data_IF_256351582058
#
_entry.id   IF_256351582058
#
_cell.length_a   1.000
_cell.length_b   1.000
_cell.length_c   1.000
_cell.angle_alpha   90.00
_cell.angle_beta   90.00
_cell.angle_gamma   90.00
#
_symmetry.space_group_name_H-M   'P 1'
#
loop_
_entity.id
_entity.type
_entity.pdbx_description
1 polymer ?
#
# COMPACT_ATOMS: atom_id res chain seq x y z
N UNK A 1 -23.61 17.13 -11.42
CA UNK A 1 -24.16 16.12 -10.32
C UNK A 1 -22.24 15.63 -9.85
N UNK A 2 -21.94 16.03 -8.92
CA UNK A 2 -20.52 15.97 -8.39
C UNK A 2 -20.55 14.84 -7.86
N UNK A 3 -21.44 14.16 -7.05
CA UNK A 3 -20.97 13.03 -5.86
C UNK A 3 -21.67 11.78 -6.16
N UNK A 4 -21.47 10.03 -6.95
CA UNK A 4 -22.25 9.31 -6.52
C UNK A 4 -21.92 8.81 -5.65
N UNK A 5 -23.09 7.81 -5.18
CA UNK A 5 -22.55 7.02 -4.30
C UNK A 5 -23.48 5.53 -4.38
N UNK A 6 -22.41 3.86 -4.46
CA UNK A 6 -22.54 3.00 -4.71
C UNK A 6 -22.74 2.05 -3.94
N UNK A 7 -22.10 2.52 -2.96
CA UNK A 7 -21.35 2.00 -1.71
C UNK A 7 -22.58 0.77 -1.97
N UNK A 8 -22.25 -0.67 -0.95
CA UNK A 8 -22.65 -1.65 -0.52
C UNK A 8 -23.99 -2.35 -1.82
N UNK A 9 -23.25 -2.24 -2.47
CA UNK A 9 -23.88 -2.86 -3.99
C UNK A 9 -23.02 -4.36 -4.55
N UNK A 10 -23.14 -4.53 -5.51
CA UNK A 10 -22.45 -6.15 -6.02
C UNK A 10 -22.13 -5.49 -7.70
N UNK A 11 -21.38 -4.31 -7.63
CA UNK A 11 -20.91 -4.20 -8.83
C UNK A 11 -19.53 -5.12 -8.82
N UNK A 12 -19.31 -5.76 -10.18
CA UNK A 12 -18.44 -6.52 -10.54
C UNK A 12 -17.47 -6.11 -11.69
N UNK A 13 -18.04 -5.06 -12.37
CA UNK A 13 -17.78 -4.69 -13.68
C UNK A 13 -17.10 -3.21 -13.19
N UNK A 14 -15.56 -3.07 -13.17
CA UNK A 14 -15.77 -1.85 -13.05
C UNK A 14 -15.40 -0.68 -14.10
N UNK A 15 -15.45 -1.35 -15.40
CA UNK A 15 -15.49 -0.56 -16.15
C UNK A 15 -17.01 0.34 -16.81
N UNK A 16 -18.11 -0.98 -16.36
CA UNK A 16 -19.66 -1.14 -16.49
C UNK A 16 -20.27 0.48 -16.22
N UNK A 17 -20.45 1.28 -17.42
CA UNK A 17 -20.89 2.66 -17.70
C UNK A 17 -20.33 3.63 -17.57
N UNK A 18 -20.65 5.22 -17.13
CA UNK A 18 -20.36 6.42 -17.39
C UNK A 18 -20.38 7.08 -16.56
N UNK A 19 -19.50 7.59 -15.59
CA UNK A 19 -19.63 9.02 -14.72
C UNK A 19 -19.76 9.98 -15.55
N UNK A 20 -20.16 10.99 -14.61
CA UNK A 20 -20.37 12.88 -14.99
C UNK A 20 -18.83 13.45 -14.83
N UNK A 21 -18.61 14.10 -16.20
CA UNK A 21 -17.37 14.52 -16.49
C UNK A 21 -17.27 15.07 -15.12
N UNK A 22 -18.13 16.14 -14.39
CA UNK A 22 -17.89 17.12 -13.26
C UNK A 22 -17.71 15.98 -11.97
N UNK A 23 -17.97 14.90 -11.96
CA UNK A 23 -17.66 14.09 -10.55
C UNK A 23 -16.48 14.08 -10.01
N UNK A 24 -16.70 14.27 -8.80
CA UNK A 24 -15.55 14.90 -7.42
C UNK A 24 -15.47 13.62 -6.32
N UNK A 25 -16.58 13.24 -6.20
CA UNK A 25 -16.42 11.77 -5.39
C UNK A 25 -17.69 10.67 -5.96
N UNK A 26 -16.63 9.69 -5.80
CA UNK A 26 -17.18 8.42 -6.19
C UNK A 26 -17.14 7.08 -5.07
N UNK A 27 -18.05 7.08 -4.62
CA UNK A 27 -17.88 5.65 -3.57
C UNK A 27 -18.33 4.75 -3.92
N UNK A 28 -17.68 3.48 -3.77
CA UNK A 28 -17.30 2.14 -4.10
C UNK A 28 -16.90 1.45 -3.41
N UNK A 29 -16.86 1.52 -2.13
CA UNK A 29 -16.86 0.22 -0.89
C UNK A 29 -17.97 -0.43 -1.37
N UNK A 30 -17.54 -1.76 -0.21
CA UNK A 30 -18.55 -3.09 -0.55
C UNK A 30 -19.01 -3.46 -1.71
N UNK A 31 -17.79 -3.57 -2.57
CA UNK A 31 -18.68 -4.16 -3.96
C UNK A 31 -18.23 -5.02 -4.35
N UNK A 32 -18.25 -5.73 -5.41
CA UNK A 32 -16.89 -6.96 -6.19
C UNK A 32 -15.82 -6.63 -7.34
N UNK A 33 -15.66 -5.68 -6.88
CA UNK A 33 -14.60 -4.87 -7.81
C UNK A 33 -13.33 -5.63 -7.92
N UNK A 34 -12.86 -6.36 -9.67
CA UNK A 34 -11.77 -7.86 -9.36
C UNK A 34 -10.25 -6.28 -9.64
N UNK A 35 -10.66 -5.29 -10.08
CA UNK A 35 -9.46 -4.04 -10.38
C UNK A 35 -10.50 -2.93 -9.97
N UNK A 36 -9.20 -1.96 -10.27
CA UNK A 36 -9.80 -0.54 -10.20
C UNK A 36 -10.40 0.22 -11.51
N UNK A 37 -11.72 0.79 -11.00
CA UNK A 37 -12.10 1.48 -11.91
C UNK A 37 -11.46 2.60 -13.03
N UNK A 38 -11.17 2.22 -14.01
CA UNK A 38 -10.07 3.48 -15.15
C UNK A 38 -10.44 4.97 -15.15
N UNK A 39 -12.24 4.78 -15.07
CA UNK A 39 -12.56 6.12 -14.75
C UNK A 39 -11.67 7.02 -13.66
N UNK A 40 -11.65 6.35 -12.34
CA UNK A 40 -11.07 6.93 -11.25
C UNK A 40 -9.76 8.29 -11.80
N UNK A 41 -8.81 7.70 -13.16
CA UNK A 41 -7.87 8.31 -13.61
C UNK A 41 -8.34 9.78 -13.68
N UNK A 42 -9.47 9.65 -14.30
CA UNK A 42 -10.08 11.30 -14.69
C UNK A 42 -10.39 11.92 -13.78
N UNK A 43 -10.79 11.69 -12.71
CA UNK A 43 -11.14 12.49 -11.18
C UNK A 43 -10.03 13.39 -10.85
N UNK A 44 -10.56 14.78 -11.22
CA UNK A 44 -8.95 15.74 -11.09
C UNK A 44 -8.96 16.41 -10.05
N UNK A 45 -9.65 15.57 -8.64
CA UNK A 45 -10.51 16.93 -7.59
C UNK A 45 -10.74 15.70 -6.28
N UNK A 46 -9.71 14.58 -5.88
CA UNK A 46 -10.22 13.48 -5.42
C UNK A 46 -8.93 13.27 -4.45
N UNK A 47 -9.17 14.02 -3.39
CA UNK A 47 -7.63 13.78 -2.07
C UNK A 47 -7.54 12.34 -1.86
N UNK A 48 -8.82 11.60 -1.63
CA UNK A 48 -8.33 10.35 -1.06
C UNK A 48 -9.83 9.24 -1.96
N UNK A 49 -9.14 8.35 -2.17
CA UNK A 49 -10.00 6.66 -2.60
C UNK A 49 -10.09 5.94 -1.80
N UNK A 50 -11.27 5.44 -1.99
CA UNK A 50 -11.77 4.39 -0.82
C UNK A 50 -12.34 3.29 -1.79
N UNK A 51 -11.74 2.17 -1.81
CA UNK A 51 -11.63 1.09 -2.47
C UNK A 51 -11.80 -0.49 -1.77
N UNK A 52 -12.58 -0.15 -0.08
CA UNK A 52 -12.05 -1.11 0.90
C UNK A 52 -13.64 -2.16 0.65
N UNK A 53 -13.34 -3.58 1.08
CA UNK A 53 -14.14 -4.39 1.35
C UNK A 53 -14.31 -4.84 -0.78
N UNK A 54 -13.54 -4.80 -1.43
CA UNK A 54 -14.02 -5.53 -2.99
C UNK A 54 -13.17 -6.52 -3.36
N UNK A 55 -12.94 -6.87 -4.13
CA UNK A 55 -12.77 -8.15 -4.83
C UNK A 55 -10.99 -7.76 -5.36
N UNK A 56 -10.19 -6.53 -5.57
CA UNK A 56 -8.96 -6.49 -6.16
C UNK A 56 -7.97 -7.71 -5.99
N UNK A 57 -7.70 -7.95 -7.01
CA UNK A 57 -6.57 -9.33 -6.86
C UNK A 57 -5.28 -8.38 -7.37
N UNK A 58 -5.79 -7.79 -7.87
CA UNK A 58 -4.05 -6.50 -8.56
C UNK A 58 -3.69 -5.16 -8.58
N UNK A 59 -2.66 -4.52 -8.62
CA UNK A 59 -2.75 -3.22 -8.80
C UNK A 59 -2.03 -3.09 -10.31
N UNK A 60 -1.80 -4.07 -11.29
CA UNK A 60 -1.07 -4.12 -12.24
C UNK A 60 -1.19 -3.09 -13.38
N UNK A 61 -0.74 -2.15 -14.03
CA UNK A 61 -1.33 -1.30 -14.94
C UNK A 61 -2.26 0.14 -14.44
N UNK A 62 -2.40 -0.29 -13.15
CA UNK A 62 -3.29 1.17 -12.40
C UNK A 62 -3.43 2.49 -13.22
N UNK A 63 -3.64 3.24 -13.31
CA UNK A 63 -3.80 4.48 -13.33
C UNK A 63 -5.07 5.37 -12.12
N UNK A 64 -3.79 5.52 -11.15
CA UNK A 64 -4.61 6.38 -10.43
C UNK A 64 -4.73 8.07 -10.83
N UNK A 65 -5.65 9.01 -10.14
CA UNK A 65 -5.92 10.51 -10.54
C UNK A 65 -4.79 11.11 -9.63
N UNK A 66 -3.95 11.84 -10.76
CA UNK A 66 -2.86 12.64 -10.24
C UNK A 66 -3.22 13.50 -8.66
N UNK A 67 -4.28 13.64 -8.64
CA UNK A 67 -4.35 14.59 -7.27
C UNK A 67 -4.42 13.74 -6.39
N UNK A 68 -4.69 12.67 -6.49
CA UNK A 68 -4.63 11.29 -5.11
C UNK A 68 -3.58 11.45 -4.33
N UNK A 69 -4.20 11.46 -3.04
CA UNK A 69 -2.95 11.75 -2.47
C UNK A 69 -3.07 10.66 -1.08
N UNK A 70 -3.92 9.73 -0.60
CA UNK A 70 -4.48 8.66 -0.10
C UNK A 70 -5.47 7.63 -0.96
N UNK A 71 -5.18 6.72 -0.58
CA UNK A 71 -5.55 5.23 -0.89
C UNK A 71 -6.02 4.06 0.23
N UNK A 72 -6.84 4.11 0.31
CA UNK A 72 -7.41 2.45 1.21
C UNK A 72 -7.93 1.39 0.29
N UNK A 73 -7.13 0.56 0.14
CA UNK A 73 -7.37 -1.01 -0.82
C UNK A 73 -7.80 -2.03 0.65
N UNK A 74 -8.07 -1.79 1.61
CA UNK A 74 -8.56 -2.73 2.78
C UNK A 74 -9.05 -3.30 2.29
N UNK A 75 -9.01 -5.10 3.15
CA UNK A 75 -9.82 -5.72 2.38
C UNK A 75 -10.03 -5.85 1.70
N UNK A 76 -9.35 -6.32 0.45
CA UNK A 76 -9.17 -6.86 -1.11
C UNK A 76 -8.56 -8.29 -1.19
N UNK A 77 -8.16 -8.39 -1.84
CA UNK A 77 -7.48 -10.09 -2.73
C UNK A 77 -6.24 -9.43 -3.33
N UNK A 78 -5.21 -8.91 -2.94
CA UNK A 78 -4.27 -8.82 -3.49
C UNK A 78 -3.30 -9.05 -2.82
N UNK A 79 -2.32 -9.81 -3.79
CA UNK A 79 -1.48 -10.78 -3.29
C UNK A 79 0.14 -10.14 -3.78
N UNK A 80 0.73 -9.10 -4.43
CA UNK A 80 1.69 -9.00 -5.13
C UNK A 80 1.67 -7.22 -4.78
N UNK A 81 2.73 -6.89 -4.73
CA UNK A 81 3.29 -5.54 -4.98
C UNK A 81 4.48 -5.63 -5.82
N UNK A 82 4.44 -4.51 -7.24
CA UNK A 82 5.76 -4.84 -8.08
C UNK A 82 6.10 -2.86 -8.54
N UNK A 83 7.11 -3.07 -9.68
CA UNK A 83 7.33 -1.80 -9.95
C UNK A 83 5.99 -1.43 -10.95
N UNK A 84 5.34 -2.62 -11.95
CA UNK A 84 3.60 -1.82 -12.40
C UNK A 84 2.41 -1.23 -11.32
N UNK A 85 3.11 -1.37 -10.34
CA UNK A 85 1.87 -1.07 -9.52
C UNK A 85 1.32 -0.12 -9.19
N UNK A 86 2.16 0.79 -9.23
CA UNK A 86 1.74 2.65 -9.44
C UNK A 86 2.31 3.15 -10.47
N UNK A 87 1.47 4.06 -10.69
CA UNK A 87 1.54 5.19 -11.45
C UNK A 87 3.30 5.89 -11.37
N UNK A 88 3.99 6.25 -12.35
CA UNK A 88 5.26 6.95 -12.19
C UNK A 88 5.15 7.99 -11.52
N UNK A 89 5.51 8.66 -10.81
CA UNK A 89 5.63 9.92 -9.49
C UNK A 89 4.29 9.91 -9.16
N UNK A 90 4.18 9.19 -8.80
CA UNK A 90 2.95 9.25 -8.45
C UNK A 90 2.50 10.21 -6.36
N UNK A 91 1.07 11.23 -6.73
CA UNK A 91 1.36 11.96 -5.30
C UNK A 91 0.70 11.33 -4.01
N UNK A 92 0.63 10.13 -4.02
CA UNK A 92 0.52 9.28 -3.06
C UNK A 92 1.05 9.15 -1.84
N UNK A 93 0.53 10.03 -0.43
CA UNK A 93 0.66 9.62 0.70
C UNK A 93 0.94 8.77 1.94
N UNK A 94 -0.43 8.10 1.50
CA UNK A 94 -1.18 7.54 2.69
C UNK A 94 -1.45 6.06 1.65
N UNK A 95 -1.06 4.91 1.81
CA UNK A 95 -1.12 3.70 0.83
C UNK A 95 -1.86 3.12 2.01
N UNK A 96 -2.98 2.49 2.05
CA UNK A 96 -3.67 1.85 3.26
C UNK A 96 -4.05 0.12 2.54
N UNK A 97 -3.71 -0.66 2.73
CA UNK A 97 -4.17 -1.95 2.09
C UNK A 97 -4.24 -2.97 3.19
N UNK A 98 -4.80 -3.12 4.46
CA UNK A 98 -4.84 -3.89 5.88
C UNK A 98 -5.36 -5.18 5.37
N UNK A 99 -5.50 -6.40 6.02
CA UNK A 99 -6.12 -7.56 5.17
C UNK A 99 -6.36 -7.92 4.07
N UNK A 100 -5.13 -7.86 3.29
CA UNK A 100 -4.77 -8.42 1.74
C UNK A 100 -4.00 -9.33 2.09
N UNK A 101 -4.01 -10.89 1.28
CA UNK A 101 -3.04 -11.84 1.14
C UNK A 101 -1.82 -11.74 0.59
N UNK A 102 -1.38 -10.29 0.91
CA UNK A 102 -0.13 -9.96 0.07
C UNK A 102 0.74 -10.44 0.85
N UNK A 103 1.66 -11.47 0.10
CA UNK A 103 2.94 -12.08 0.27
C UNK A 103 4.20 -11.75 -0.68
N UNK A 104 4.29 -10.97 -1.47
CA UNK A 104 5.00 -10.67 -2.76
C UNK A 104 5.24 -9.03 -2.72
N UNK A 105 6.34 -8.72 -2.15
CA UNK A 105 6.91 -7.22 -2.52
C UNK A 105 8.13 -7.61 -3.03
N UNK A 106 8.20 -6.79 -4.28
CA UNK A 106 9.68 -6.56 -5.40
C UNK A 106 10.28 -5.48 -4.57
N UNK A 107 11.52 -5.61 -4.74
CA UNK A 107 12.25 -4.87 -4.28
C UNK A 107 12.41 -2.72 -4.99
N UNK A 108 11.71 -3.07 -6.23
CA UNK A 108 11.14 -1.90 -7.01
C UNK A 108 10.38 -1.43 -6.97
N UNK A 109 8.99 -1.95 -5.64
CA UNK A 109 7.38 -1.81 -5.82
C UNK A 109 6.96 -0.46 -5.30
N UNK A 110 8.07 0.38 -4.84
CA UNK A 110 7.76 1.64 -4.09
C UNK A 110 8.49 2.95 -4.64
N UNK A 111 9.51 2.82 -6.24
CA UNK A 111 10.35 3.44 -6.65
C UNK A 111 9.03 4.40 -7.20
N UNK A 112 7.94 4.11 -7.38
CA UNK A 112 7.53 5.38 -8.17
C UNK A 112 6.72 5.92 -6.91
N UNK A 113 6.64 6.03 -5.78
CA UNK A 113 5.96 6.53 -4.71
C UNK A 113 6.83 7.67 -3.88
N UNK A 114 7.57 8.85 -4.71
CA UNK A 114 8.46 9.57 -3.63
C UNK A 114 7.89 10.64 -2.67
N UNK A 115 6.66 10.63 -2.62
CA UNK A 115 6.02 11.46 -1.62
C UNK A 115 5.30 10.52 -0.33
N UNK A 116 5.64 9.11 -0.09
CA UNK A 116 5.18 8.27 0.32
C UNK A 116 5.20 8.29 1.93
N UNK A 117 4.47 8.71 2.66
CA UNK A 117 4.49 8.85 4.21
C UNK A 117 3.87 7.74 5.42
N UNK A 118 2.53 7.21 4.95
CA UNK A 118 2.49 6.20 5.70
C UNK A 118 1.81 4.94 4.51
N UNK A 119 2.28 3.95 5.28
CA UNK A 119 2.47 2.30 4.74
C UNK A 119 1.48 1.32 5.59
N UNK A 120 0.76 0.89 5.19
CA UNK A 120 -0.07 -0.07 6.26
C UNK A 120 -0.26 -1.06 5.36
N UNK A 121 0.53 -1.89 6.47
CA UNK A 121 0.08 -3.50 5.16
C UNK A 121 -0.37 -4.43 6.24
N UNK A 122 -0.65 -4.19 7.71
CA UNK A 122 -1.95 -4.90 8.38
C UNK A 122 -2.09 -6.33 8.30
N UNK A 123 -2.07 -7.40 9.15
CA UNK A 123 -3.14 -8.70 8.36
C UNK A 123 -2.43 -9.27 6.86
N UNK A 124 -1.11 -8.73 6.58
CA UNK A 124 -0.67 -9.37 5.50
C UNK A 124 0.01 -10.69 5.70
N UNK A 125 -0.03 -11.76 4.31
CA UNK A 125 0.93 -12.52 4.45
C UNK A 125 3.06 -12.53 4.21
N UNK A 126 3.17 -11.28 4.78
CA UNK A 126 4.34 -11.59 4.61
C UNK A 126 5.54 -12.07 5.10
N UNK A 127 6.50 -13.43 5.33
CA UNK A 127 7.50 -13.71 5.13
C UNK A 127 8.61 -12.61 5.79
N UNK A 128 9.16 -11.83 4.59
CA UNK A 128 10.13 -10.79 4.87
C UNK A 128 9.57 -9.41 4.65
N UNK A 129 10.18 -8.32 5.12
CA UNK A 129 10.43 -6.95 5.30
C UNK A 129 10.86 -6.93 3.47
N UNK A 130 10.12 -5.90 3.07
CA UNK A 130 9.89 -5.57 1.52
C UNK A 130 11.38 -4.23 1.89
N UNK A 131 12.72 -5.34 0.75
CA UNK A 131 13.45 -3.67 0.76
C UNK A 131 13.58 -2.76 -0.01
N UNK A 132 12.47 -2.92 -1.20
CA UNK A 132 11.68 -1.47 -1.53
C UNK A 132 11.42 -0.11 -0.32
N UNK A 133 11.28 -0.51 1.01
CA UNK A 133 10.81 0.46 2.10
C UNK A 133 12.48 1.14 1.99
N UNK A 134 13.72 1.44 1.43
CA UNK A 134 14.74 1.76 1.43
C UNK A 134 14.92 2.55 0.72
N UNK A 135 13.81 2.75 -0.44
CA UNK A 135 13.68 4.14 -1.46
C UNK A 135 12.38 4.97 -1.15
N UNK A 136 12.05 4.81 0.07
CA UNK A 136 10.67 5.97 0.78
C UNK A 136 11.51 6.39 1.46
N UNK A 137 11.86 7.89 0.92
CA UNK A 137 12.80 9.20 1.54
C UNK A 137 11.81 9.79 2.34
N UNK A 138 10.29 9.61 2.69
CA UNK A 138 9.41 10.71 3.01
C UNK A 138 8.53 9.93 4.03
N UNK A 139 9.16 8.19 4.13
CA UNK A 139 8.37 7.60 4.79
C UNK A 139 8.17 8.23 6.40
N UNK A 140 7.13 8.18 6.79
CA UNK A 140 6.83 8.47 8.55
C UNK A 140 6.95 7.32 9.45
N UNK A 141 5.86 6.74 8.66
CA UNK A 141 4.94 5.77 9.76
C UNK A 141 4.38 4.04 8.35
N UNK A 142 5.18 2.86 8.99
CA UNK A 142 4.91 1.36 8.91
C UNK A 142 4.29 0.64 9.57
N UNK A 143 3.20 -0.20 9.09
CA UNK A 143 2.70 -0.62 10.36
C UNK A 143 2.30 -2.21 9.21
N UNK A 144 3.16 -3.45 9.83
CA UNK A 144 3.16 -4.74 9.92
C UNK A 144 2.75 -5.37 10.06
N UNK A 145 1.75 -5.72 11.45
CA UNK A 145 1.87 -6.27 12.32
C UNK A 145 0.43 -7.17 11.63
N UNK A 146 0.04 -8.02 12.77
CA UNK A 146 -0.56 -9.79 12.17
C UNK A 146 0.04 -10.35 10.59
N UNK A 147 1.34 -9.70 10.63
CA UNK A 147 1.95 -11.16 9.64
C UNK A 147 2.78 -11.99 10.65
N UNK A 148 2.31 -13.02 11.26
CA UNK A 148 2.52 -14.13 12.06
C UNK A 148 3.96 -14.88 11.22
N UNK A 149 3.94 -14.66 9.90
CA UNK A 149 5.10 -15.36 9.40
C UNK A 149 6.12 -14.61 8.83
N UNK A 150 5.91 -13.72 9.81
CA UNK A 150 7.56 -12.37 8.79
C UNK A 150 8.33 -12.72 9.81
N UNK A 151 9.82 -12.64 9.10
CA UNK A 151 11.02 -12.92 9.91
C UNK A 151 11.71 -11.79 9.19
N UNK A 152 12.46 -11.08 9.77
CA UNK A 152 13.59 -10.79 9.56
C UNK A 152 15.04 -11.08 9.47
N UNK A 153 15.99 -11.02 8.74
CA UNK A 153 17.42 -12.12 8.65
C UNK A 153 18.37 -10.43 8.35
N UNK A 154 19.90 -11.21 7.99
CA UNK A 154 20.53 -10.45 7.61
C UNK A 154 20.73 -9.68 6.04
N UNK A 155 19.75 -10.33 5.65
CA UNK A 155 19.20 -9.49 3.82
C UNK A 155 18.27 -8.38 4.45
N UNK A 156 17.42 -8.00 5.36
CA UNK A 156 17.19 -6.86 5.41
C UNK A 156 18.08 -6.20 5.96
N UNK A 157 19.32 -5.75 6.55
CA UNK A 157 20.43 -5.55 6.58
C UNK A 157 20.24 -3.80 6.04
N UNK A 158 20.07 -3.83 4.83
CA UNK A 158 20.03 -2.56 3.96
C UNK A 158 19.01 -1.61 4.34
N UNK A 159 17.89 -1.58 5.01
CA UNK A 159 16.79 -1.38 5.70
C UNK A 159 17.49 -0.16 6.91
N UNK A 160 18.29 -0.93 7.80
CA UNK A 160 19.21 -0.28 9.15
C UNK A 160 18.68 0.71 8.42
N UNK A 161 19.45 1.78 8.22
CA UNK A 161 19.08 3.46 8.23
C UNK A 161 17.77 3.79 7.64
N UNK A 162 16.97 3.49 7.06
CA UNK A 162 15.14 3.59 6.84
C UNK A 162 14.82 3.78 8.24
N UNK A 163 14.78 2.50 8.61
CA UNK A 163 13.60 2.24 10.16
C UNK A 163 14.35 2.95 10.94
N UNK A 164 15.58 2.57 11.41
CA UNK A 164 16.69 3.59 12.32
C UNK A 164 16.34 5.45 12.39
N UNK A 165 15.94 5.54 11.40
CA UNK A 165 15.83 7.28 10.90
C UNK A 165 14.15 7.17 11.57
N UNK A 166 13.07 6.58 11.35
CA UNK A 166 11.82 6.72 11.95
C UNK A 166 11.34 6.33 14.03
N UNK A 167 10.36 7.39 14.05
CA UNK A 167 10.20 7.04 15.29
C UNK A 167 9.81 5.43 16.18
N UNK A 168 10.18 5.26 17.16
CA UNK A 168 9.51 3.67 17.27
C UNK A 168 8.14 3.54 16.89
N UNK A 169 7.52 4.40 17.69
CA UNK A 169 6.26 4.02 17.47
C UNK A 169 5.68 4.56 16.29
N UNK A 170 5.93 4.80 15.25
CA UNK A 170 5.76 4.61 13.81
C UNK A 170 6.12 3.24 13.24
N UNK A 171 6.72 2.52 13.89
CA UNK A 171 7.08 1.28 13.02
C UNK A 171 6.37 0.11 13.91
N UNK A 172 5.42 -0.11 13.26
CA UNK A 172 4.45 -1.32 14.03
C UNK A 172 4.04 -2.62 13.48
N UNK A 173 4.79 -3.53 14.33
CA UNK A 173 4.64 -5.08 14.27
C UNK A 173 6.21 -6.16 14.24
N UNK A 174 6.11 -7.31 14.37
CA UNK A 174 7.09 -8.13 14.42
C UNK A 174 8.48 -8.89 13.49
N UNK A 175 9.08 -8.58 13.75
CA UNK A 175 9.70 -10.16 12.52
C UNK A 175 9.93 -11.17 13.84
N UNK A 176 9.50 -12.50 14.00
CA UNK A 176 9.10 -13.37 14.44
C UNK A 176 8.96 -13.27 16.05
N UNK A 177 10.16 -12.72 17.05
CA UNK A 177 9.69 -12.77 18.15
C UNK A 177 10.24 -11.26 19.09
N UNK A 178 10.77 -10.58 17.66
CA UNK A 178 11.44 -8.92 18.13
C UNK A 178 10.45 -8.28 17.42
N UNK A 179 10.42 -6.93 17.83
CA UNK A 179 9.96 -5.64 16.91
C UNK A 179 10.43 -5.18 16.02
N UNK A 180 9.80 -5.07 14.72
CA UNK A 180 10.83 -4.43 13.50
C UNK A 180 11.72 -3.42 14.18
N UNK A 181 11.02 -2.43 14.76
CA UNK A 181 12.02 -1.51 15.47
C UNK A 181 13.31 -1.91 16.26
N UNK A 182 13.06 -2.99 16.96
CA UNK A 182 14.09 -2.98 17.95
C UNK A 182 15.21 -3.94 17.40
N UNK A 183 14.93 -4.77 15.74
CA UNK A 183 15.40 -5.63 15.00
C UNK A 183 16.69 -4.77 14.26
N UNK A 184 16.06 -3.80 13.60
CA UNK A 184 17.16 -2.75 13.19
C UNK A 184 18.06 -1.94 14.29
N UNK A 185 17.91 -1.61 15.01
CA UNK A 185 18.11 -0.76 15.68
C UNK A 185 19.08 -1.61 16.99
N UNK A 186 19.10 -2.61 16.99
CA UNK A 186 19.96 -3.21 18.38
C UNK A 186 20.62 -4.72 17.48
N UNK A 187 19.77 -4.58 16.85
CA UNK A 187 20.33 -6.59 16.24
C UNK A 187 20.36 -6.27 14.67
N UNK A 188 20.35 -5.99 13.41
CA UNK A 188 20.86 -5.61 12.49
C UNK A 188 22.52 -5.18 12.37
N UNK A 189 23.13 -4.74 13.13
CA UNK A 189 24.64 -4.51 12.89
C UNK A 189 25.20 -5.61 13.47
N UNK A 190 24.95 -6.81 14.20
CA UNK A 190 25.72 -8.18 14.20
C UNK A 190 25.73 -8.85 13.15
N UNK A 191 25.16 -8.32 11.81
CA UNK A 191 25.21 -9.15 10.30
C UNK A 191 26.02 -8.31 9.72
N UNK A 192 27.58 -10.01 9.62
CA UNK A 192 28.30 -9.68 9.05
C UNK A 192 28.14 -8.83 7.25
N UNK A 193 29.10 -7.95 6.92
CA UNK A 193 29.14 -7.64 5.55
C UNK A 193 29.04 -8.67 4.38
N UNK A 194 28.26 -8.64 3.85
CA UNK A 194 28.22 -9.67 2.70
C UNK A 194 27.92 -9.11 1.57
#
# INVERSE_FOLDING_TARGET
MTALDFTNNRISDPNSGSVPADLIDLKLEYNFLPSIPRVLKFMNSVPSIDLTYNRIVSLQGTDFPDSVTGIDLGHNSITELNANSFPPNSGIRYLLLPNNPLSKISSSAFQNLPSLRELDLKYSKLTRLPLGLASLNNLVSIDVSGSDELVCTCMEKSLESKISSLLPDNVVGDCGQTSVYVFFTELSHDCSVV
#
